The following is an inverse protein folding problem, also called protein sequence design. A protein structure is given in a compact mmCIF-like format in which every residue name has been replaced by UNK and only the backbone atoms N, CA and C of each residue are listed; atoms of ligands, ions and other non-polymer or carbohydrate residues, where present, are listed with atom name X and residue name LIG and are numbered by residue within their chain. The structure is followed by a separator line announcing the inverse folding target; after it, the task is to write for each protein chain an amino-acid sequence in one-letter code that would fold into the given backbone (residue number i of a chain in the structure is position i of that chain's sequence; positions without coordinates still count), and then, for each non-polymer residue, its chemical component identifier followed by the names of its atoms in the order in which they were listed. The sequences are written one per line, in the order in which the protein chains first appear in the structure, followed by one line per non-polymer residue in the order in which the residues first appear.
data_IF_473445525955
#
_entry.id   IF_473445525955
#
_cell.length_a   1.000
_cell.length_b   1.000
_cell.length_c   1.000
_cell.angle_alpha   90.00
_cell.angle_beta   90.00
_cell.angle_gamma   90.00
#
_symmetry.space_group_name_H-M   'P 1'
#
loop_
_entity.id
_entity.type
_entity.pdbx_description
1 polymer ?
#
# COMPACT_ATOMS: atom_id res chain seq x y z
N UNK A 1 -2.60 -20.92 7.02
CA UNK A 1 -2.59 -19.53 7.40
C UNK A 1 -3.30 -18.91 6.31
N UNK A 2 -2.98 -19.54 5.05
CA UNK A 2 -3.59 -19.02 3.80
C UNK A 2 -5.06 -19.11 4.37
N UNK A 3 -6.45 -18.37 3.78
CA UNK A 3 -7.68 -19.34 3.51
C UNK A 3 -8.33 -19.18 2.56
N UNK A 4 -9.02 -20.22 2.34
CA UNK A 4 -9.39 -20.52 0.79
C UNK A 4 -10.78 -19.43 0.99
N UNK A 5 -10.49 -18.86 -0.59
CA UNK A 5 -11.46 -17.54 -0.94
C UNK A 5 -12.70 -18.04 -1.05
N UNK A 6 -13.15 -19.62 -1.72
CA UNK A 6 -14.23 -19.62 -1.57
C UNK A 6 -14.98 -20.60 -0.30
N UNK A 7 -14.31 -21.18 0.53
CA UNK A 7 -14.87 -21.76 1.20
C UNK A 7 -14.55 -21.45 3.01
N UNK A 8 -13.82 -20.59 2.47
CA UNK A 8 -12.90 -20.14 4.26
C UNK A 8 -12.27 -21.02 5.26
N UNK A 9 -12.25 -22.05 4.64
CA UNK A 9 -11.13 -23.54 4.84
C UNK A 9 -9.44 -23.23 4.95
N UNK A 10 -8.97 -23.50 5.31
CA UNK A 10 -7.55 -23.62 5.78
C UNK A 10 -6.91 -24.18 4.49
N UNK A 11 -5.91 -23.34 3.68
CA UNK A 11 -5.24 -23.69 2.71
C UNK A 11 -4.02 -24.59 2.32
N UNK A 12 -3.84 -25.64 2.00
CA UNK A 12 -2.41 -26.37 2.66
C UNK A 12 -1.85 -26.34 0.60
N UNK A 13 0.06 -26.14 1.25
CA UNK A 13 0.61 -26.32 -0.07
C UNK A 13 0.36 -28.04 -1.05
N UNK A 14 0.25 -27.93 -1.89
CA UNK A 14 -0.07 -29.13 -2.91
C UNK A 14 0.78 -28.58 -4.38
N UNK A 15 1.49 -29.63 -4.61
CA UNK A 15 2.03 -29.52 -6.05
C UNK A 15 2.77 -27.94 -5.70
N UNK A 16 2.99 -27.66 -7.03
CA UNK A 16 2.91 -26.03 -7.35
C UNK A 16 2.02 -24.76 -6.94
N UNK A 17 1.07 -25.10 -5.97
CA UNK A 17 -0.06 -23.94 -5.19
C UNK A 17 -0.60 -24.49 -4.13
N UNK A 18 -2.16 -24.51 -4.20
CA UNK A 18 -2.24 -24.81 -2.76
C UNK A 18 -3.76 -25.10 -3.06
N UNK A 19 -4.49 -26.08 -1.96
CA UNK A 19 -5.57 -26.41 -2.12
C UNK A 19 -6.60 -26.35 -0.03
N UNK A 20 -7.20 -26.38 -0.44
CA UNK A 20 -8.33 -26.25 0.80
C UNK A 20 -9.26 -28.44 0.81
N UNK A 21 -9.24 -28.61 1.92
CA UNK A 21 -10.49 -29.73 2.14
C UNK A 21 -11.60 -30.30 1.42
N UNK A 22 -12.03 -29.13 0.58
CA UNK A 22 -13.05 -28.84 -0.19
C UNK A 22 -12.60 -29.37 -1.46
N UNK A 23 -11.60 -29.34 -1.81
CA UNK A 23 -10.94 -29.91 -3.19
C UNK A 23 -10.88 -28.29 -4.35
N UNK A 24 -10.75 -27.13 -3.40
CA UNK A 24 -10.64 -25.59 -4.34
C UNK A 24 -8.91 -25.91 -4.39
N UNK A 25 -8.90 -25.56 -5.40
CA UNK A 25 -7.23 -25.43 -6.07
C UNK A 25 -7.14 -24.17 -6.55
N UNK A 26 -5.62 -23.46 -5.82
CA UNK A 26 -4.71 -21.91 -6.69
C UNK A 26 -3.68 -22.74 -6.83
N UNK A 27 -3.48 -22.29 -7.89
CA UNK A 27 -1.92 -22.74 -8.72
C UNK A 27 -0.84 -21.30 -8.58
N UNK A 28 0.35 -21.33 -8.18
CA UNK A 28 1.11 -20.51 -8.11
C UNK A 28 1.95 -20.39 -9.33
N UNK A 29 1.40 -18.66 -10.07
CA UNK A 29 1.80 -18.25 -11.29
C UNK A 29 3.43 -18.40 -11.15
N UNK A 30 3.85 -18.82 -12.18
CA UNK A 30 5.61 -18.58 -12.54
C UNK A 30 6.20 -17.55 -11.86
N UNK A 31 5.61 -16.44 -11.84
CA UNK A 31 6.57 -15.34 -10.91
C UNK A 31 6.25 -15.00 -9.37
N UNK A 32 5.64 -16.10 -8.99
CA UNK A 32 5.68 -16.54 -7.40
C UNK A 32 4.62 -16.39 -6.80
N UNK A 33 3.22 -15.76 -7.32
CA UNK A 33 2.26 -15.26 -6.54
C UNK A 33 0.95 -15.97 -6.90
N UNK A 34 0.35 -16.02 -5.45
CA UNK A 34 -1.35 -16.95 -5.40
C UNK A 34 -1.93 -15.85 -6.02
N UNK A 35 -2.60 -16.30 -6.82
CA UNK A 35 -4.15 -15.54 -6.85
C UNK A 35 -5.55 -16.03 -6.55
N UNK A 36 -5.52 -15.40 -5.49
CA UNK A 36 -7.00 -15.97 -4.22
C UNK A 36 -7.98 -14.55 -4.53
N UNK A 37 -7.96 -14.03 -5.90
CA UNK A 37 -9.32 -12.93 -6.16
C UNK A 37 -10.31 -13.86 -6.96
N UNK A 38 -11.37 -13.91 -6.37
CA UNK A 38 -12.59 -14.44 -7.16
C UNK A 38 -13.08 -14.41 -8.10
N UNK A 39 -13.37 -14.63 -9.41
CA UNK A 39 -13.99 -14.21 -10.78
C UNK A 39 -15.21 -13.75 -10.43
N UNK A 40 -16.14 -13.61 -9.09
CA UNK A 40 -17.53 -13.43 -9.03
C UNK A 40 -17.31 -12.05 -8.25
N UNK A 41 -16.25 -11.65 -7.39
CA UNK A 41 -15.90 -10.72 -6.67
C UNK A 41 -14.82 -9.53 -7.99
N UNK A 42 -14.76 -9.49 -8.97
CA UNK A 42 -13.76 -8.38 -9.77
C UNK A 42 -15.12 -7.32 -10.32
N UNK A 43 -15.40 -6.31 -9.34
CA UNK A 43 -16.44 -5.66 -9.90
C UNK A 43 -15.93 -4.35 -11.51
N UNK A 44 -14.54 -4.72 -11.50
CA UNK A 44 -14.24 -4.11 -12.75
C UNK A 44 -12.80 -5.24 -13.86
N UNK A 45 -12.70 -5.20 -15.09
CA UNK A 45 -11.92 -5.70 -15.96
C UNK A 45 -10.46 -5.00 -15.91
N UNK A 46 -10.32 -4.01 -15.17
CA UNK A 46 -9.41 -2.94 -15.02
C UNK A 46 -9.44 -2.13 -13.37
N UNK A 47 -9.72 -2.71 -12.52
CA UNK A 47 -9.63 -1.73 -11.65
C UNK A 47 -8.28 -0.92 -10.58
N UNK A 48 -8.39 0.42 -11.15
CA UNK A 48 -6.81 1.08 -10.51
C UNK A 48 -6.56 1.78 -11.51
N UNK A 49 -5.30 2.28 -10.97
CA UNK A 49 -3.90 2.66 -12.41
C UNK A 49 -3.92 2.10 -13.13
N UNK A 50 -3.43 3.36 -14.50
CA UNK A 50 -3.46 2.68 -15.87
C UNK A 50 -2.33 2.23 -16.25
N UNK A 51 -1.46 1.43 -16.57
CA UNK A 51 0.30 1.27 -17.12
C UNK A 51 0.67 2.30 -16.82
N UNK A 52 0.47 3.43 -17.39
CA UNK A 52 1.59 4.52 -17.67
C UNK A 52 1.73 5.19 -15.91
N UNK A 53 0.60 5.17 -15.20
CA UNK A 53 0.77 5.97 -13.86
C UNK A 53 1.40 4.81 -12.83
N UNK A 54 1.18 3.79 -13.52
CA UNK A 54 2.08 2.59 -12.42
C UNK A 54 3.63 2.77 -12.64
N UNK A 55 3.79 2.87 -13.70
CA UNK A 55 5.43 3.24 -14.18
C UNK A 55 5.58 4.51 -13.85
N UNK A 56 5.32 5.32 -13.53
CA UNK A 56 5.35 6.84 -13.16
C UNK A 56 5.71 6.77 -11.54
N UNK A 57 4.73 6.30 -11.20
CA UNK A 57 5.14 5.68 -9.70
C UNK A 57 6.02 4.90 -9.42
N UNK A 58 6.01 4.57 -10.08
CA UNK A 58 7.22 3.20 -9.86
C UNK A 58 8.57 3.95 -10.18
N UNK A 59 8.99 4.81 -10.98
CA UNK A 59 10.27 5.34 -11.82
C UNK A 59 10.33 6.34 -10.21
N UNK A 60 9.24 7.10 -9.99
CA UNK A 60 9.39 8.04 -8.91
C UNK A 60 10.13 7.72 -7.68
N UNK A 61 9.47 6.58 -6.93
CA UNK A 61 9.54 5.40 -6.09
C UNK A 61 11.54 5.26 -6.12
N UNK A 62 11.50 4.45 -7.46
CA UNK A 62 12.93 4.45 -7.27
C UNK A 62 13.84 5.17 -7.25
N UNK A 63 13.32 6.26 -7.84
CA UNK A 63 14.53 7.09 -7.97
C UNK A 63 14.81 7.69 -6.32
N UNK A 64 14.31 7.36 -5.08
CA UNK A 64 14.50 7.48 -4.09
C UNK A 64 13.86 8.77 -2.92
N UNK A 65 12.65 9.49 -3.90
CA UNK A 65 12.04 10.27 -3.43
C UNK A 65 11.48 10.13 -2.41
N UNK A 66 10.57 9.06 -2.12
CA UNK A 66 10.00 8.57 -0.92
C UNK A 66 10.49 7.78 -0.02
N UNK A 67 11.69 7.88 -0.45
CA UNK A 67 12.88 6.69 0.72
C UNK A 67 12.79 7.52 1.88
N UNK A 68 12.27 8.10 2.87
CA UNK A 68 12.42 8.31 4.17
C UNK A 68 10.84 7.98 4.28
N UNK A 69 10.00 8.03 3.63
CA UNK A 69 8.79 7.62 4.06
C UNK A 69 8.46 5.84 4.35
N UNK A 70 8.85 5.03 3.16
CA UNK A 70 9.54 3.83 3.41
C UNK A 70 10.40 3.26 4.74
N UNK A 71 11.46 4.07 4.98
CA UNK A 71 12.29 3.81 5.75
C UNK A 71 11.49 3.52 7.31
N UNK A 72 11.01 4.85 7.49
CA UNK A 72 10.33 5.08 8.78
C UNK A 72 9.24 3.90 9.09
N UNK A 73 8.33 3.81 7.69
CA UNK A 73 7.59 2.95 8.30
C UNK A 73 8.11 1.74 8.36
N UNK A 74 9.73 0.86 8.12
CA UNK A 74 10.38 -0.18 8.46
C UNK A 74 10.59 -0.21 9.64
N UNK A 75 11.31 1.18 10.28
CA UNK A 75 12.16 1.21 11.37
C UNK A 75 10.40 0.93 12.25
N UNK A 76 9.44 1.25 12.49
CA UNK A 76 8.29 1.71 12.83
C UNK A 76 7.78 -0.29 12.92
N UNK A 77 7.84 -0.87 11.48
CA UNK A 77 7.39 -2.15 11.92
C UNK A 77 8.34 -3.28 12.58
N UNK A 78 9.53 -2.76 12.48
CA UNK A 78 10.66 -3.53 13.20
C UNK A 78 10.54 -3.00 14.95
N UNK A 79 10.56 -2.04 15.38
CA UNK A 79 10.46 -1.62 16.86
C UNK A 79 9.18 -2.38 17.17
N UNK A 80 8.02 -2.86 16.52
CA UNK A 80 6.79 -4.09 17.31
C UNK A 80 7.02 -5.33 16.78
N UNK A 81 8.44 -6.12 16.42
CA UNK A 81 8.81 -7.15 16.18
C UNK A 81 7.92 -8.30 15.88
N UNK A 82 6.95 -8.60 14.78
CA UNK A 82 6.00 -9.45 14.77
C UNK A 82 6.66 -10.19 13.93
N UNK A 83 6.17 -11.24 14.18
CA UNK A 83 6.46 -12.75 13.46
C UNK A 83 5.50 -13.08 12.46
N UNK A 84 4.38 -12.23 12.33
CA UNK A 84 3.89 -12.10 10.89
C UNK A 84 3.49 -10.93 10.72
N UNK A 85 2.94 -10.47 9.55
CA UNK A 85 3.10 -9.08 9.04
C UNK A 85 2.33 -9.14 7.91
N UNK A 86 1.28 -8.24 7.44
CA UNK A 86 0.68 -8.25 5.79
C UNK A 86 0.88 -6.65 5.27
N UNK A 87 0.90 -7.06 4.02
CA UNK A 87 0.58 -5.40 3.41
C UNK A 87 -0.34 -5.50 2.45
N UNK A 88 -1.52 -4.46 2.92
CA UNK A 88 -2.85 -4.25 2.32
C UNK A 88 -2.64 -3.36 1.66
N UNK A 89 -2.84 -3.36 -0.27
CA UNK A 89 -2.20 -2.58 -1.05
C UNK A 89 -1.28 -2.65 -1.65
N UNK A 90 -0.58 -3.37 -1.55
CA UNK A 90 1.13 -3.37 -2.03
C UNK A 90 1.65 -2.61 -2.99
N UNK A 91 0.70 -2.31 -3.83
CA UNK A 91 1.03 -2.22 -5.86
C UNK A 91 2.37 -3.16 -5.64
N UNK A 92 3.09 -2.19 -6.39
CA UNK A 92 4.10 -3.02 -7.03
C UNK A 92 5.66 -3.45 -5.95
N UNK A 93 5.27 -3.67 -4.55
CA UNK A 93 6.12 -3.74 -3.53
C UNK A 93 7.18 -2.92 -2.98
N UNK A 94 7.13 -1.93 -2.86
CA UNK A 94 8.04 -0.49 -3.08
C UNK A 94 8.10 -0.83 -1.30
N UNK A 95 7.26 -0.59 -0.75
CA UNK A 95 7.09 -0.51 0.98
C UNK A 95 7.57 -1.63 1.32
N UNK A 96 6.58 -2.74 0.97
CA UNK A 96 6.37 -4.27 1.62
C UNK A 96 8.28 -4.65 1.59
N UNK A 97 9.07 -4.68 0.41
CA UNK A 97 10.32 -4.88 0.58
C UNK A 97 10.99 -4.12 1.32
N UNK A 98 10.59 -2.71 1.92
CA UNK A 98 11.63 -2.53 2.90
C UNK A 98 10.97 -2.78 4.41
N UNK A 99 9.87 -3.03 4.50
CA UNK A 99 9.32 -3.87 5.84
C UNK A 99 10.21 -4.97 5.95
N UNK A 100 10.13 -6.24 4.69
CA UNK A 100 10.89 -6.98 5.27
C UNK A 100 12.43 -6.96 4.57
N UNK A 101 12.95 -6.37 4.53
CA UNK A 101 14.29 -6.10 4.87
C UNK A 101 14.74 -5.93 6.22
N UNK A 102 13.95 -4.86 7.23
CA UNK A 102 13.75 -4.72 8.25
C UNK A 102 13.06 -5.57 9.23
N UNK A 103 12.42 -6.36 8.52
CA UNK A 103 11.99 -8.06 9.07
C UNK A 103 12.43 -9.64 8.53
N UNK A 104 13.54 -9.60 8.47
CA UNK A 104 13.97 -10.76 7.68
C UNK A 104 13.77 -12.16 7.96
N UNK A 105 12.95 -12.21 9.14
CA UNK A 105 13.12 -13.43 9.56
C UNK A 105 11.26 -13.90 10.19
N UNK A 106 10.68 -12.23 9.44
CA UNK A 106 9.39 -12.81 9.93
C UNK A 106 8.46 -13.13 8.40
N UNK A 107 7.11 -14.23 9.03
CA UNK A 107 6.74 -14.47 7.93
C UNK A 107 5.62 -13.17 7.37
N UNK A 108 6.13 -13.06 5.86
CA UNK A 108 5.23 -11.86 5.56
C UNK A 108 4.97 -12.10 4.36
N UNK A 109 3.20 -11.16 4.18
CA UNK A 109 2.24 -11.09 3.14
C UNK A 109 2.44 -10.12 2.64
N UNK A 110 1.92 -10.27 1.30
CA UNK A 110 1.54 -8.48 0.43
C UNK A 110 0.37 -8.93 -0.63
N UNK A 111 -0.80 -7.90 -0.60
CA UNK A 111 -1.50 -8.52 -1.43
C UNK A 111 -2.28 -7.08 -2.08
N UNK A 112 -2.43 -7.20 -3.43
CA UNK A 112 -2.70 -6.11 -4.37
C UNK A 112 -4.13 -7.14 -5.28
N UNK A 113 -4.85 -5.88 -5.47
CA UNK A 113 -6.01 -6.38 -6.62
C UNK A 113 -5.55 -6.62 -7.99
N UNK A 114 -4.56 -5.31 -8.29
CA UNK A 114 -3.68 -5.40 -9.57
C UNK A 114 -2.77 -6.23 -9.98
N UNK A 115 -3.19 -7.29 -10.70
CA UNK A 115 -2.19 -8.25 -11.15
C UNK A 115 -0.82 -7.88 -11.88
N UNK A 116 -0.92 -7.29 -12.55
CA UNK A 116 0.43 -6.22 -12.99
C UNK A 116 1.24 -5.63 -12.12
N UNK A 117 0.75 -4.98 -10.87
CA UNK A 117 1.04 -4.23 -9.72
C UNK A 117 2.16 -5.69 -9.01
N UNK A 118 1.59 -6.74 -8.38
CA UNK A 118 1.90 -8.06 -7.64
C UNK A 118 2.76 -8.77 -8.88
N UNK A 119 2.72 -8.70 -10.03
CA UNK A 119 3.43 -9.86 -11.07
C UNK A 119 4.78 -9.13 -11.14
N UNK A 120 5.12 -7.27 -10.77
CA UNK A 120 6.46 -6.74 -10.86
C UNK A 120 6.99 -7.00 -9.11
N UNK A 121 6.07 -6.85 -8.09
CA UNK A 121 6.37 -7.01 -6.99
C UNK A 121 7.24 -8.67 -6.52
N UNK A 122 6.49 -9.23 -6.99
CA UNK A 122 6.93 -10.57 -7.00
C UNK A 122 8.80 -10.66 -7.35
N UNK A 123 9.23 -9.76 -8.04
CA UNK A 123 10.76 -9.76 -8.39
C UNK A 123 11.58 -9.09 -7.03
N UNK A 124 11.02 -8.33 -6.40
CA UNK A 124 11.23 -7.67 -5.23
C UNK A 124 11.81 -8.64 -4.19
N UNK A 125 10.81 -9.25 -3.79
CA UNK A 125 11.48 -10.31 -2.99
C UNK A 125 11.13 -11.68 -2.75
N UNK A 126 11.59 -12.84 -3.42
CA UNK A 126 11.01 -14.16 -3.61
C UNK A 126 10.60 -14.80 -2.14
N UNK A 127 11.14 -14.24 -1.01
CA UNK A 127 10.96 -14.93 0.29
C UNK A 127 9.07 -14.52 0.55
N UNK A 128 8.79 -13.50 0.37
CA UNK A 128 7.72 -13.13 0.51
C UNK A 128 6.51 -13.69 0.09
N UNK A 129 4.79 -13.92 0.62
CA UNK A 129 4.14 -14.56 0.13
C UNK A 129 3.10 -13.38 -0.93
N UNK A 130 3.23 -13.40 -1.80
CA UNK A 130 2.48 -12.17 -2.92
C UNK A 130 0.92 -13.22 -3.50
N UNK A 131 -0.24 -12.15 -3.15
CA UNK A 131 -1.88 -12.58 -3.35
C UNK A 131 -1.87 -11.62 -4.17
N UNK A 132 -2.93 -12.13 -5.61
CA UNK A 132 -3.91 -11.17 -5.72
C UNK A 132 -4.92 -11.35 -5.06
N UNK A 133 -5.59 -10.55 -4.10
CA UNK A 133 -6.70 -10.67 -3.48
C UNK A 133 -7.32 -8.73 -3.50
N UNK A 134 -8.59 -8.94 -3.16
CA UNK A 134 -9.17 -7.89 -2.47
C UNK A 134 -9.05 -7.47 -0.96
N UNK A 135 -8.62 -6.23 -0.80
CA UNK A 135 -8.08 -6.05 0.60
C UNK A 135 -10.16 -5.98 1.37
N UNK A 136 -10.83 -6.31 0.77
CA UNK A 136 -12.64 -6.29 1.83
C UNK A 136 -12.17 -7.81 1.97
N UNK A 137 -11.83 -8.96 1.36
CA UNK A 137 -11.47 -10.41 2.00
C UNK A 137 -10.24 -10.79 1.77
N UNK A 138 -9.73 -10.78 2.40
CA UNK A 138 -8.21 -10.87 2.72
C UNK A 138 -7.91 -12.53 2.44
N UNK A 139 -7.49 -13.25 2.05
CA UNK A 139 -7.35 -14.31 2.08
C UNK A 139 -6.62 -15.32 3.22
N UNK A 140 -6.19 -14.54 4.24
CA UNK A 140 -5.61 -15.53 5.59
C UNK A 140 -6.93 -15.18 6.94
N UNK A 141 -6.28 -16.40 7.50
CA UNK A 141 -7.04 -16.93 8.71
C UNK A 141 -7.32 -15.51 9.89
N UNK A 142 -8.65 -15.71 10.32
CA UNK A 142 -8.37 -14.73 11.31
C UNK A 142 -7.66 -15.02 12.56
N UNK A 143 -7.45 -13.44 13.23
CA UNK A 143 -5.99 -13.32 14.49
C UNK A 143 -4.61 -13.87 13.92
N UNK A 144 -4.67 -13.30 12.93
CA UNK A 144 -3.31 -14.38 12.77
C UNK A 144 -2.03 -13.68 11.63
N UNK A 145 -1.96 -12.33 11.76
CA UNK A 145 -1.27 -11.17 11.80
C UNK A 145 -1.17 -10.38 13.05
N UNK A 146 0.47 -10.18 13.16
CA UNK A 146 0.32 -9.27 13.98
C UNK A 146 0.91 -7.40 14.14
N UNK A 147 1.29 -7.58 12.68
CA UNK A 147 1.25 -5.87 12.07
C UNK A 147 0.57 -5.98 10.56
N UNK A 148 -0.29 -4.87 10.63
CA UNK A 148 -0.65 -4.64 9.30
C UNK A 148 -0.18 -3.56 8.98
N UNK A 149 0.56 -3.31 7.47
CA UNK A 149 0.47 -1.89 7.04
C UNK A 149 -0.95 -2.13 5.85
N UNK A 150 -1.13 -0.42 5.86
CA UNK A 150 -1.80 0.29 4.83
C UNK A 150 -1.58 1.76 4.58
N UNK A 151 -0.44 1.65 3.06
CA UNK A 151 0.59 3.11 2.67
C UNK A 151 -0.48 3.59 1.53
N UNK A 152 -1.52 4.66 1.61
CA UNK A 152 -2.12 4.80 0.47
C UNK A 152 -2.96 4.69 -0.07
N UNK A 153 -3.34 3.03 0.86
CA UNK A 153 -4.52 2.13 0.11
C UNK A 153 -6.09 2.82 0.92
N UNK A 154 -7.09 2.41 0.41
CA UNK A 154 -8.30 2.16 1.52
C UNK A 154 -8.14 0.85 2.20
N UNK A 155 -8.60 1.23 2.48
CA UNK A 155 -9.07 0.07 4.18
C UNK A 155 -10.14 -0.58 4.23
N UNK A 156 -11.00 -1.64 4.63
CA UNK A 156 -11.75 -2.10 5.39
C UNK A 156 -11.69 -2.59 7.03
N UNK A 157 -11.85 -1.83 7.93
CA UNK A 157 -11.75 -1.61 9.31
C UNK A 157 -11.85 -3.09 9.98
N UNK A 158 -13.36 -3.34 9.69
CA UNK A 158 -13.71 -4.96 10.05
C UNK A 158 -12.88 -6.29 9.30
N UNK A 159 -12.47 -5.72 8.40
CA UNK A 159 -11.33 -7.12 8.09
C UNK A 159 -9.84 -7.00 8.26
N UNK A 160 -9.46 -5.82 8.45
CA UNK A 160 -8.10 -5.52 9.20
C UNK A 160 -8.20 -5.87 10.49
N UNK A 161 -9.20 -5.71 11.32
CA UNK A 161 -9.89 -5.79 12.71
C UNK A 161 -9.87 -7.63 12.95
N UNK A 162 -10.54 -8.53 11.73
CA UNK A 162 -10.91 -10.13 11.60
C UNK A 162 -8.85 -10.50 11.45
N UNK A 163 -8.21 -10.16 10.54
CA UNK A 163 -6.75 -10.19 10.81
C UNK A 163 -5.91 -10.42 12.12
N UNK A 164 -6.30 -9.19 12.61
CA UNK A 164 -5.26 -9.08 13.97
C UNK A 164 -5.33 -9.48 14.98
N UNK A 165 -4.08 -10.52 15.61
CA UNK A 165 -4.31 -11.29 16.76
C UNK A 165 -4.41 -10.22 18.04
N UNK A 166 -5.09 -10.48 19.04
CA UNK A 166 -5.10 -9.98 20.40
C UNK A 166 -3.30 -9.24 20.32
N UNK A 167 -3.52 -7.75 20.69
CA UNK A 167 -2.08 -7.01 20.97
C UNK A 167 -1.38 -6.72 19.52
N UNK A 168 -1.99 -7.42 18.41
CA UNK A 168 -1.64 -6.98 17.29
C UNK A 168 -2.17 -5.45 16.56
N UNK A 169 -1.28 -4.71 15.63
CA UNK A 169 -2.07 -3.33 15.36
C UNK A 169 -1.68 -3.20 13.82
N UNK A 170 -2.20 -2.06 13.02
CA UNK A 170 -2.32 -1.66 11.69
C UNK A 170 -1.32 -0.76 11.76
N UNK A 171 -0.42 -0.58 10.76
CA UNK A 171 0.07 0.54 10.76
C UNK A 171 -0.69 1.30 9.55
N UNK A 172 -1.26 2.78 9.50
CA UNK A 172 -1.58 3.54 8.32
C UNK A 172 -1.39 4.66 7.92
N UNK A 173 -0.50 4.43 6.60
CA UNK A 173 0.46 5.67 6.25
C UNK A 173 -0.74 6.66 5.03
N UNK A 174 -0.56 7.75 5.39
CA UNK A 174 -1.41 8.66 4.69
C UNK A 174 -0.90 10.28 4.58
N UNK A 175 -1.24 10.52 3.19
CA UNK A 175 -0.45 12.37 3.09
C UNK A 175 -1.09 13.26 4.37
N UNK A 176 -0.85 14.08 4.73
CA UNK A 176 -1.41 14.64 5.82
C UNK A 176 -2.00 16.66 4.72
N UNK A 177 -2.77 17.10 5.41
CA UNK A 177 -3.15 18.45 4.68
C UNK A 177 -2.11 19.31 4.44
N UNK A 178 -0.74 19.37 4.68
CA UNK A 178 0.14 19.69 4.30
C UNK A 178 0.89 19.36 2.73
N UNK A 179 0.74 18.15 2.99
CA UNK A 179 1.57 17.34 1.73
C UNK A 179 1.52 18.16 0.18
N UNK A 180 2.51 17.88 -0.57
CA UNK A 180 2.53 18.97 -1.26
C UNK A 180 1.84 19.63 -1.84
N UNK A 181 1.75 21.00 -0.19
CA UNK A 181 0.89 21.73 -1.21
C UNK A 181 1.49 22.93 -1.80
N UNK A 182 2.79 23.41 -2.26
CA UNK A 182 3.01 24.00 -3.02
C UNK A 182 2.91 24.02 -4.79
N UNK A 183 2.58 22.44 -4.90
CA UNK A 183 2.67 21.66 -6.17
C UNK A 183 1.21 21.96 -6.45
N UNK A 184 0.06 21.54 -5.55
CA UNK A 184 -1.44 21.84 -5.15
C UNK A 184 -1.90 23.45 -5.65
N UNK A 185 -0.87 24.55 -5.15
CA UNK A 185 -1.12 25.84 -5.45
C UNK A 185 -0.86 25.82 -7.43
N UNK A 186 0.35 25.51 -7.35
CA UNK A 186 0.29 25.88 -8.80
C UNK A 186 -1.10 24.95 -9.69
N UNK A 187 -1.37 23.92 -9.58
CA UNK A 187 -2.33 23.56 -10.01
C UNK A 187 -3.80 23.36 -10.01
N UNK A 188 -4.12 24.63 -9.15
CA UNK A 188 -5.79 25.14 -8.84
C UNK A 188 -5.62 26.74 -8.06
N UNK A 189 -6.73 27.42 -8.55
CA UNK A 189 -7.27 28.31 -8.52
C UNK A 189 -7.40 28.76 -6.74
N UNK A 190 -8.02 27.89 -6.49
CA UNK A 190 -8.40 27.57 -4.88
C UNK A 190 -8.07 25.81 -4.47
N UNK A 191 -6.88 25.99 -3.14
CA UNK A 191 -6.76 24.64 -2.41
C UNK A 191 -7.56 24.39 -1.34
N UNK A 192 -8.66 23.57 -2.12
CA UNK A 192 -9.48 23.39 -0.68
C UNK A 192 -8.94 22.64 0.50
N UNK A 193 -9.45 22.69 2.02
CA UNK A 193 -9.04 22.18 2.69
C UNK A 193 -9.27 20.91 2.82
N UNK A 194 -7.88 19.93 3.38
CA UNK A 194 -8.36 18.29 3.45
C UNK A 194 -8.29 18.19 4.87
N UNK A 195 -9.15 17.99 5.34
CA UNK A 195 -9.17 17.31 6.96
C UNK A 195 -8.69 15.30 6.71
N UNK A 196 -7.42 15.15 7.08
CA UNK A 196 -6.44 13.68 7.32
C UNK A 196 -6.46 13.39 8.47
N UNK A 197 -7.76 13.24 9.40
CA UNK A 197 -7.99 12.88 10.46
C UNK A 197 -8.96 12.02 10.38
N UNK A 198 -9.75 12.12 9.50
CA UNK A 198 -11.44 11.24 9.14
C UNK A 198 -11.64 9.76 9.15
N UNK A 199 -10.32 9.27 8.92
CA UNK A 199 -10.11 7.55 9.35
C UNK A 199 -10.36 7.48 10.58
N UNK A 200 -9.83 8.36 11.98
CA UNK A 200 -9.58 7.98 13.12
C UNK A 200 -11.10 7.75 13.41
N UNK A 201 -12.78 8.69 13.08
CA UNK A 201 -13.90 8.03 12.62
C UNK A 201 -14.54 6.61 12.20
N UNK A 202 -13.97 6.46 12.14
CA UNK A 202 -13.87 4.94 11.09
C UNK A 202 -13.45 3.54 12.16
N UNK A 203 -12.44 4.37 13.31
CA UNK A 203 -11.58 2.68 13.57
C UNK A 203 -12.49 2.17 14.97
N UNK A 204 -13.27 0.75 14.52
CA UNK A 204 -14.14 -0.12 14.79
C UNK A 204 -13.79 -0.16 16.62
N UNK A 205 -14.47 -0.52 16.96
CA UNK A 205 -14.97 -1.12 18.80
C UNK A 205 -13.55 -1.79 19.06
N UNK A 206 -13.21 -2.28 20.37
CA UNK A 206 -11.91 -2.72 20.52
C UNK A 206 -10.43 -2.40 19.48
N UNK A 207 -10.44 -1.16 18.92
CA UNK A 207 -9.26 -0.84 18.52
C UNK A 207 -9.35 0.42 19.21
N UNK A 208 -7.87 1.18 19.17
CA UNK A 208 -7.53 2.08 19.97
C UNK A 208 -6.18 3.07 18.95
N UNK A 209 -6.53 3.85 19.05
CA UNK A 209 -4.98 4.66 18.07
C UNK A 209 -3.96 4.44 19.46
N UNK A 210 -2.73 4.08 19.05
CA UNK A 210 -1.65 3.78 20.58
C UNK A 210 -0.30 4.54 19.76
N UNK A 211 -0.35 5.38 18.63
CA UNK A 211 0.80 6.15 18.28
C UNK A 211 0.30 7.10 16.97
N UNK A 212 0.68 8.00 17.03
CA UNK A 212 0.56 8.46 15.47
C UNK A 212 2.13 9.91 16.08
N UNK A 213 2.22 9.88 14.43
CA UNK A 213 3.57 10.72 14.41
C UNK A 213 3.65 11.19 12.72
N UNK A 214 4.02 12.69 12.50
CA UNK A 214 4.05 13.13 11.26
C UNK A 214 5.29 13.24 11.05
N UNK A 215 5.81 12.54 9.86
CA UNK A 215 7.30 12.60 9.48
C UNK A 215 7.18 14.00 8.13
N UNK A 216 7.61 14.77 7.99
CA UNK A 216 8.03 16.21 6.85
C UNK A 216 9.57 16.08 6.53
N UNK A 217 9.49 16.71 5.26
CA UNK A 217 10.63 16.78 4.54
C UNK A 217 10.89 17.24 3.16
N UNK A 218 11.56 18.28 2.84
CA UNK A 218 11.35 18.71 1.12
C UNK A 218 11.98 18.18 0.02
N UNK A 219 11.68 17.87 -0.56
CA UNK A 219 11.58 17.51 -2.04
C UNK A 219 11.93 18.56 -2.44
N UNK A 220 13.44 18.54 -3.53
CA UNK A 220 13.85 19.21 -4.57
C UNK A 220 14.04 18.89 -6.16
N UNK A 221 12.84 18.59 -6.90
CA UNK A 221 12.59 18.23 -8.28
C UNK A 221 12.98 19.07 -9.33
N UNK A 222 13.90 19.04 -9.69
CA UNK A 222 15.00 19.56 -10.58
C UNK A 222 14.31 19.23 -11.64
N UNK A 223 14.41 17.86 -12.45
CA UNK A 223 14.06 16.73 -13.51
C UNK A 223 12.87 16.94 -13.61
N UNK A 224 12.32 17.33 -15.36
CA UNK A 224 11.40 16.87 -15.57
C UNK A 224 10.49 15.93 -15.32
N UNK A 225 11.45 14.78 -15.83
CA UNK A 225 10.57 13.72 -15.72
C UNK A 225 10.34 13.29 -14.38
N UNK A 226 10.78 13.75 -13.31
CA UNK A 226 10.11 13.43 -11.93
C UNK A 226 9.18 14.29 -11.42
N UNK A 227 9.31 15.60 -11.65
CA UNK A 227 8.01 16.17 -12.15
C UNK A 227 6.85 15.71 -12.54
N UNK A 228 7.11 15.13 -13.81
CA UNK A 228 6.04 14.67 -14.52
C UNK A 228 5.21 13.35 -13.86
N UNK A 229 6.14 12.37 -13.20
CA UNK A 229 6.06 11.17 -12.75
C UNK A 229 5.17 11.72 -11.27
N UNK A 230 5.62 12.72 -10.52
CA UNK A 230 5.30 12.92 -9.14
C UNK A 230 3.96 13.60 -9.53
N UNK A 231 3.32 14.14 -10.44
CA UNK A 231 1.90 14.49 -11.38
C UNK A 231 1.32 13.35 -11.73
N UNK A 232 1.85 12.27 -12.51
CA UNK A 232 1.39 11.08 -12.75
C UNK A 232 1.27 10.32 -11.52
N UNK A 233 1.34 10.28 -10.47
CA UNK A 233 1.27 9.00 -9.15
C UNK A 233 0.13 9.85 -8.46
N UNK A 234 -0.14 11.33 -8.83
CA UNK A 234 -1.41 12.14 -7.67
C UNK A 234 -2.23 12.36 -8.23
N UNK A 235 -3.44 12.06 -7.86
CA UNK A 235 -4.61 12.50 -8.05
C UNK A 235 -5.08 14.01 -8.63
N UNK A 236 -3.86 14.90 -8.18
CA UNK A 236 -3.89 15.93 -8.27
C UNK A 236 -3.59 16.59 -10.16
N UNK A 237 -2.29 15.56 -10.57
CA UNK A 237 -2.56 15.81 -12.28
C UNK A 237 -3.63 15.54 -13.11
N UNK A 238 -4.46 14.64 -12.60
CA UNK A 238 -5.51 14.19 -13.42
C UNK A 238 -6.73 15.28 -13.45
N UNK A 239 -6.63 16.24 -12.15
CA UNK A 239 -7.54 17.15 -12.46
C UNK A 239 -7.00 18.51 -12.88
N UNK A 240 -6.18 18.29 -13.08
CA UNK A 240 -5.61 19.59 -13.53
C UNK A 240 -5.65 20.06 -14.89
N UNK A 241 -5.39 21.64 -15.05
CA UNK A 241 -5.47 21.07 -16.73
C UNK A 241 -4.08 20.96 -17.59
N UNK A 242 -3.84 20.94 -18.75
CA UNK A 242 -3.14 20.21 -19.24
C UNK A 242 -1.88 21.71 -19.81
N UNK A 243 -2.67 22.72 -19.55
CA UNK A 243 -1.15 23.49 -19.57
C UNK A 243 -0.78 23.75 -18.30
N UNK A 244 -0.95 24.13 -16.95
CA UNK A 244 -1.07 23.87 -15.85
C UNK A 244 0.02 22.52 -15.13
N UNK A 245 -0.36 21.67 -16.33
CA UNK A 245 0.58 20.44 -15.61
C UNK A 245 2.01 20.57 -16.65
N UNK A 246 1.93 21.09 -17.76
CA UNK A 246 3.31 21.12 -18.75
C UNK A 246 3.88 22.34 -17.71
N UNK A 247 3.45 24.06 -17.48
CA UNK A 247 4.42 24.72 -16.87
C UNK A 247 4.75 24.16 -15.45
N UNK A 248 4.73 23.39 -14.63
CA UNK A 248 5.14 22.61 -13.63
C UNK A 248 6.38 21.73 -14.13
N UNK A 249 5.39 20.72 -15.09
CA UNK A 249 7.01 19.86 -15.71
C UNK A 249 7.97 20.68 -16.60
N UNK A 250 7.71 21.88 -17.77
CA UNK A 250 8.45 22.52 -18.22
C UNK A 250 9.47 23.84 -16.91
N UNK A 251 9.27 24.01 -16.38
CA UNK A 251 9.55 25.24 -15.81
C UNK A 251 11.00 25.06 -15.34
N UNK A 252 12.02 26.06 -15.48
CA UNK A 252 13.54 26.23 -15.77
C UNK A 252 14.26 25.99 -13.92
N UNK A 253 13.01 26.67 -13.70
CA UNK A 253 13.52 25.68 -11.63
C UNK A 253 12.73 25.22 -11.32
N UNK A 254 13.56 24.42 -10.36
CA UNK A 254 13.19 23.00 -9.81
C UNK A 254 12.08 22.94 -9.16
N UNK A 255 10.90 22.48 -9.28
CA UNK A 255 10.04 22.19 -8.25
C UNK A 255 10.36 21.79 -6.54
N UNK A 256 9.90 22.80 -5.51
CA UNK A 256 10.49 22.53 -4.50
C UNK A 256 8.81 22.63 -3.78
N UNK A 257 8.91 21.08 -3.30
CA UNK A 257 7.55 20.61 -2.66
C UNK A 257 8.13 19.92 -1.23
N UNK A 258 6.59 20.16 -0.13
CA UNK A 258 6.71 19.52 1.18
C UNK A 258 6.08 18.21 1.05
N UNK A 259 6.63 17.28 1.11
CA UNK A 259 6.40 15.48 1.83
C UNK A 259 5.80 15.77 3.17
N UNK A 260 4.61 15.25 3.75
CA UNK A 260 4.43 15.48 5.02
C UNK A 260 3.37 14.21 4.81
N UNK A 261 3.83 13.05 5.79
CA UNK A 261 3.24 11.94 5.87
C UNK A 261 2.46 11.74 7.40
N UNK A 262 1.65 11.38 7.24
CA UNK A 262 0.85 10.77 8.91
C UNK A 262 1.12 9.28 8.91
N UNK A 263 1.96 8.62 10.14
CA UNK A 263 1.55 7.05 10.81
C UNK A 263 0.82 6.94 11.60
N UNK A 264 -0.41 6.63 11.78
CA UNK A 264 -0.99 6.12 12.65
C UNK A 264 -0.64 4.73 13.21
N UNK A 265 -0.66 4.19 14.30
CA UNK A 265 -0.62 2.86 14.66
C UNK A 265 -1.87 2.63 15.60
N UNK A 266 -2.57 1.56 15.12
CA UNK A 266 -4.20 1.57 15.48
C UNK A 266 -4.01 -0.13 16.30
N UNK A 267 -4.22 -0.56 17.76
CA UNK A 267 -4.05 -1.82 18.38
C UNK A 267 -5.49 -2.48 18.76
N UNK A 268 -5.08 -3.62 18.45
CA UNK A 268 -6.27 -4.44 18.63
C UNK A 268 -6.54 -4.69 20.15
N UNK A 269 -7.23 -4.61 20.77
CA UNK A 269 -7.02 -4.78 22.21
C UNK A 269 -7.71 -5.76 22.57
#
# INVERSE_FOLDING_TARGET
MLACPICSAPLNTVDNGVACPAGHRFDRARQGYLNLLPVQHKNSRDPGDNLAMVEARRDFLNAGHYAPVARRLAELAAERAPQRWVDIGCGEGYYTAQIADALPHADGYALDISKEAVKRACKRNPALTWLIASMARVPLASGSCQFLASVFSPLDWEEAKRLLSPGGGLMKVGPTSGHLMELRERLYDEVREYTDDKHLALVPDGMSLAHSETLEFTLNLAEPRDRANLLAMTPHGWRASAERRAQVIEAAEPLVVTVSMRYDYFVLQ
#
